data_IF_352907696395
#
_entry.id   IF_352907696395
#
_cell.length_a   1.000
_cell.length_b   1.000
_cell.length_c   1.000
_cell.angle_alpha   90.00
_cell.angle_beta   90.00
_cell.angle_gamma   90.00
#
_symmetry.space_group_name_H-M   'P 1'
#
loop_
_entity.id
_entity.type
_entity.pdbx_description
1 polymer ?
#
# COMPACT_ATOMS: atom_id res chain seq x y z
N UNK A 1 10.06 9.00 11.29
CA UNK A 1 11.08 8.68 10.08
C UNK A 1 11.24 7.20 9.94
N UNK A 2 11.38 6.19 11.16
CA UNK A 2 11.29 4.63 11.14
C UNK A 2 9.99 3.79 10.56
N UNK A 3 8.80 5.19 11.27
CA UNK A 3 7.37 4.76 10.26
C UNK A 3 7.10 4.53 9.19
N UNK A 4 8.15 5.17 8.24
CA UNK A 4 7.80 5.80 7.02
C UNK A 4 9.07 4.91 6.14
N UNK A 5 10.39 5.19 7.06
CA UNK A 5 11.53 4.51 6.13
C UNK A 5 11.43 3.08 5.85
N UNK A 6 11.37 2.01 6.37
CA UNK A 6 11.28 0.91 6.38
C UNK A 6 10.46 0.44 5.07
N UNK A 7 9.22 1.14 4.56
CA UNK A 7 8.96 0.74 3.47
C UNK A 7 9.71 0.69 2.16
N UNK A 8 10.91 1.52 2.05
CA UNK A 8 12.26 2.01 1.19
C UNK A 8 13.18 0.78 1.18
N UNK A 9 13.17 -0.31 2.01
CA UNK A 9 14.17 -1.35 2.38
C UNK A 9 13.37 -2.72 2.29
N UNK A 10 13.96 -3.90 2.16
CA UNK A 10 13.55 -4.94 1.43
C UNK A 10 14.83 -6.32 1.70
N UNK A 11 14.01 -7.41 1.80
CA UNK A 11 14.70 -8.62 2.62
C UNK A 11 15.42 -9.40 1.14
N UNK A 12 15.40 -8.80 -0.08
CA UNK A 12 15.46 -9.40 -1.19
C UNK A 12 14.83 -8.64 -2.91
N UNK A 13 15.54 -9.61 -3.79
CA UNK A 13 15.04 -9.17 -5.25
C UNK A 13 13.53 -9.53 -5.07
N UNK A 14 13.31 -10.62 -5.18
CA UNK A 14 11.86 -10.55 -5.75
C UNK A 14 10.79 -10.35 -4.53
N UNK A 15 11.41 -9.86 -3.08
CA UNK A 15 10.43 -9.05 -2.05
C UNK A 15 10.03 -7.71 -2.96
N UNK A 16 11.45 -6.99 -3.08
CA UNK A 16 11.09 -5.32 -3.98
C UNK A 16 10.46 -5.61 -5.32
N UNK A 17 10.60 -6.40 -6.01
CA UNK A 17 9.80 -6.88 -7.87
C UNK A 17 8.75 -6.86 -7.33
N UNK A 18 8.02 -7.79 -6.76
CA UNK A 18 6.39 -8.24 -5.93
C UNK A 18 6.00 -7.32 -5.69
N UNK A 19 6.75 -6.10 -4.36
CA UNK A 19 6.18 -5.10 -4.27
C UNK A 19 5.95 -3.82 -5.26
N UNK A 20 6.56 -3.10 -6.00
CA UNK A 20 6.87 -2.73 -7.09
C UNK A 20 5.76 -3.33 -8.00
N UNK A 21 5.54 -3.73 -8.52
CA UNK A 21 5.10 -4.25 -9.95
C UNK A 21 3.28 -4.63 -9.57
N UNK A 22 3.29 -4.73 -8.40
CA UNK A 22 1.67 -4.83 -7.63
C UNK A 22 1.26 -3.53 -7.58
N UNK A 23 2.19 -2.40 -6.57
CA UNK A 23 2.66 -1.26 -6.69
C UNK A 23 2.28 -0.07 -7.87
N UNK A 24 2.59 -0.32 -9.30
CA UNK A 24 2.72 -0.44 -10.07
C UNK A 24 1.19 -0.85 -10.85
N UNK A 25 0.94 -1.86 -10.82
CA UNK A 25 -0.40 -2.10 -11.19
C UNK A 25 -2.01 -1.23 -10.69
N UNK A 26 -1.70 -1.23 -9.38
CA UNK A 26 -2.79 -0.87 -8.54
C UNK A 26 -2.34 1.41 -8.33
N UNK A 27 -1.07 1.68 -8.27
CA UNK A 27 -0.67 3.17 -7.81
C UNK A 27 -0.98 3.83 -9.21
N UNK A 28 -0.54 3.15 -10.48
CA UNK A 28 -0.35 4.09 -11.51
C UNK A 28 -2.30 4.22 -12.19
N UNK A 29 -3.36 2.91 -11.85
CA UNK A 29 -4.82 4.01 -12.29
C UNK A 29 -4.87 4.69 -11.16
N UNK A 30 -4.41 4.70 -9.85
CA UNK A 30 -5.52 5.19 -8.99
C UNK A 30 -4.44 7.00 -8.70
N UNK A 31 -2.97 6.90 -9.42
CA UNK A 31 -3.27 8.44 -9.34
C UNK A 31 -3.87 9.18 -10.51
N UNK A 32 -3.52 7.88 -11.95
CA UNK A 32 -4.83 8.72 -12.91
C UNK A 32 -5.87 9.23 -12.60
N UNK A 33 -6.80 8.21 -11.86
CA UNK A 33 -7.97 8.63 -11.46
C UNK A 33 -8.04 10.16 -10.44
N UNK A 34 -7.09 9.68 -9.49
CA UNK A 34 -7.49 10.75 -8.48
C UNK A 34 -6.32 11.48 -8.15
N UNK A 35 -5.33 11.47 -8.59
CA UNK A 35 -3.92 12.79 -8.71
C UNK A 35 -3.15 11.99 -7.51
N UNK A 36 -1.61 12.55 -7.94
CA UNK A 36 -0.52 12.10 -7.10
C UNK A 36 -1.08 12.51 -5.45
N UNK A 37 -1.29 13.52 -5.25
CA UNK A 37 -1.37 13.59 -3.46
C UNK A 37 -2.27 12.80 -3.39
N UNK A 38 -3.29 12.31 -3.52
CA UNK A 38 -4.14 11.23 -3.17
C UNK A 38 -3.73 9.58 -3.20
N UNK A 39 -2.96 9.92 -4.27
CA UNK A 39 -1.96 8.23 -4.28
C UNK A 39 -1.04 8.26 -2.74
N UNK A 40 -0.13 9.52 -2.52
CA UNK A 40 0.88 9.02 -1.68
C UNK A 40 -0.03 9.48 -0.31
N UNK A 41 -1.02 9.46 -0.20
CA UNK A 41 -1.42 10.23 1.53
C UNK A 41 -1.60 8.56 1.49
N UNK A 42 -2.82 7.97 0.33
CA UNK A 42 -3.19 6.43 0.98
C UNK A 42 -1.87 5.60 1.03
N UNK A 43 -1.07 5.41 0.01
CA UNK A 43 0.22 5.22 0.21
C UNK A 43 0.67 4.74 2.20
N UNK A 44 1.02 6.23 2.22
CA UNK A 44 2.02 6.37 3.47
C UNK A 44 0.61 6.27 4.34
N UNK A 45 -0.17 5.98 4.70
CA UNK A 45 -1.57 5.65 5.69
C UNK A 45 -1.62 4.01 5.72
N UNK A 46 -1.58 3.48 4.67
CA UNK A 46 -1.09 2.24 4.56
C UNK A 46 0.47 1.86 5.22
N UNK A 47 1.39 2.51 4.84
CA UNK A 47 2.78 2.45 5.67
C UNK A 47 2.58 2.65 7.03
N UNK A 48 1.89 3.32 7.56
CA UNK A 48 2.10 4.27 9.08
C UNK A 48 1.22 2.84 9.82
N UNK A 49 -0.12 2.24 9.19
CA UNK A 49 -0.86 1.33 9.52
C UNK A 49 0.12 0.28 10.14
N UNK A 50 0.71 -0.29 8.81
CA UNK A 50 1.01 -1.41 8.52
C UNK A 50 2.49 -1.61 9.93
N UNK A 51 3.27 -0.55 9.83
CA UNK A 51 4.12 -0.10 10.73
C UNK A 51 3.55 -0.70 12.34
N UNK A 52 2.11 0.60 12.72
CA UNK A 52 1.32 0.31 13.73
C UNK A 52 1.09 -1.43 14.35
N UNK A 53 0.71 -2.15 13.25
CA UNK A 53 0.55 -3.42 13.24
C UNK A 53 1.13 -4.07 13.89
N UNK A 54 2.80 -3.98 13.13
CA UNK A 54 3.51 -4.98 13.18
C UNK A 54 3.98 -4.78 14.87
N UNK A 55 4.17 -3.44 15.30
CA UNK A 55 4.91 -2.28 16.36
C UNK A 55 3.57 -3.59 17.74
N UNK A 56 2.43 -3.86 17.07
CA UNK A 56 1.36 -4.91 18.67
C UNK A 56 1.66 -5.70 17.97
N UNK A 57 2.06 -6.38 16.90
CA UNK A 57 1.72 -7.89 16.88
C UNK A 57 2.88 -8.60 17.21
N UNK A 58 3.83 -7.93 16.48
CA UNK A 58 5.90 -8.49 16.47
C UNK A 58 6.59 -7.48 17.16
N UNK A 59 6.61 -7.04 17.68
CA UNK A 59 7.28 -6.01 18.20
C UNK A 59 8.97 -6.19 18.38
N UNK A 60 9.38 -7.01 18.45
CA UNK A 60 10.88 -7.87 18.23
C UNK A 60 11.11 -8.38 17.15
N UNK A 61 10.07 -7.58 15.64
CA UNK A 61 10.33 -8.45 14.47
C UNK A 61 10.85 -7.44 13.84
N UNK A 62 11.97 -7.95 12.42
CA UNK A 62 12.61 -6.71 11.75
C UNK A 62 11.31 -6.54 10.75
N UNK A 63 10.47 -5.31 10.76
CA UNK A 63 9.48 -4.95 9.54
C UNK A 63 10.30 -3.89 8.57
N UNK A 64 10.24 -4.12 7.41
CA UNK A 64 10.91 -4.22 6.19
C UNK A 64 9.80 -4.17 4.83
N UNK A 65 9.61 -3.35 3.94
CA UNK A 65 8.79 -3.62 2.74
C UNK A 65 7.57 -2.67 2.74
N UNK A 66 7.51 -2.28 1.00
CA UNK A 66 6.56 -1.40 0.62
C UNK A 66 5.13 -1.80 0.57
N UNK A 67 4.68 -3.32 1.11
CA UNK A 67 4.03 -4.17 1.37
C UNK A 67 2.72 -3.49 2.07
N UNK A 68 2.69 -2.69 3.13
CA UNK A 68 1.84 -1.84 3.96
C UNK A 68 1.11 -1.18 3.24
N UNK A 69 2.02 -0.26 2.24
CA UNK A 69 1.20 0.44 1.30
C UNK A 69 0.67 0.00 0.06
N UNK A 70 0.90 -0.86 -0.24
CA UNK A 70 0.84 -1.56 -1.62
C UNK A 70 -0.51 -2.33 -1.25
N UNK A 71 -0.89 -2.94 0.06
CA UNK A 71 -2.59 -3.78 0.67
C UNK A 71 -3.15 -2.54 0.84
N UNK A 72 -2.87 -1.13 1.15
CA UNK A 72 -4.10 -0.04 1.24
C UNK A 72 -4.33 0.13 -0.28
N UNK A 73 -3.23 0.29 -0.96
CA UNK A 73 -3.72 0.60 -2.51
C UNK A 73 -4.60 -0.73 -3.24
N UNK A 74 -4.43 -1.66 -2.67
CA UNK A 74 -5.43 -2.86 -3.01
C UNK A 74 -6.60 -3.16 -2.47
N UNK A 75 -6.66 -1.85 -0.90
CA UNK A 75 -7.85 -2.35 -0.33
C UNK A 75 -9.41 -0.71 -0.72
N UNK A 76 -8.11 0.16 -1.35
CA UNK A 76 -8.98 1.23 -1.88
C UNK A 76 -9.83 1.03 -3.12
N UNK A 77 -9.04 -0.06 -3.84
CA UNK A 77 -9.57 -0.93 -5.39
C UNK A 77 -10.92 -1.72 -4.70
N UNK A 78 -10.78 -2.65 -3.92
CA UNK A 78 -11.89 -3.22 -3.53
C UNK A 78 -12.61 -2.39 -2.59
N UNK A 79 -12.32 -1.52 -1.88
CA UNK A 79 -13.74 -0.61 -1.30
C UNK A 79 -14.37 0.25 -2.77
N UNK A 80 -13.87 0.37 -3.56
CA UNK A 80 -14.44 1.57 -4.73
C UNK A 80 -15.18 0.31 -5.94
N UNK A 81 -14.89 -1.14 -5.93
CA UNK A 81 -15.38 -1.66 -6.19
C UNK A 81 -16.51 -2.43 -5.38
N UNK A 82 -16.31 -2.71 -3.95
CA UNK A 82 -17.60 -2.80 -3.10
C UNK A 82 -19.05 -1.53 -3.19
N UNK A 83 -18.26 -0.26 -3.07
CA UNK A 83 -19.22 0.34 -2.62
C UNK A 83 -19.98 1.64 -4.54
N UNK A 84 -19.41 1.23 -5.40
CA UNK A 84 -19.73 1.78 -6.84
C UNK A 84 -20.34 0.68 -7.26
N UNK A 85 -20.18 -0.64 -7.28
CA UNK A 85 -20.32 -1.76 -7.82
C UNK A 85 -21.36 -1.66 -9.00
N UNK A 86 -23.15 -0.94 -8.13
CA UNK A 86 -24.44 -0.73 -8.84
C UNK A 86 -23.94 0.76 -10.01
N UNK A 87 -23.04 1.19 -9.92
CA UNK A 87 -22.85 1.91 -10.83
C UNK A 87 -22.09 1.79 -12.04
N UNK A 88 -20.95 1.17 -11.89
CA UNK A 88 -20.17 0.24 -12.95
C UNK A 88 -20.99 -0.48 -13.59
N UNK A 89 -22.01 -1.36 -12.97
CA UNK A 89 -22.72 -1.90 -14.05
C UNK A 89 -23.92 -1.67 -14.91
N UNK A 90 -24.09 -0.42 -14.42
CA UNK A 90 -24.98 0.33 -15.96
C UNK A 90 -24.24 1.57 -16.94
#
# INVERSE_FOLDING_TARGET
>A
YRVWSYSLVHRGLQHVLFNTVIQCIFGIPMEMVHGTRTLFLTYYMGVTLGALFAAAWVPYGSLVGASGGVYCLMGVHMGNLALNWRRMHR
#
